data_IF_394188389971
#
_entry.id   IF_394188389971
#
_cell.length_a   1.000
_cell.length_b   1.000
_cell.length_c   1.000
_cell.angle_alpha   90.00
_cell.angle_beta   90.00
_cell.angle_gamma   90.00
#
_symmetry.space_group_name_H-M   'P 1'
#
loop_
_entity.id
_entity.type
_entity.pdbx_description
1 polymer ?
#
# COMPACT_ATOMS: atom_id res chain seq x y z
N UNK A 1 -23.32 -3.57 -12.18
CA UNK A 1 -22.02 -3.51 -11.97
C UNK A 1 -22.12 -4.92 -11.02
N UNK A 2 -21.53 -6.19 -11.48
CA UNK A 2 -21.62 -7.85 -10.83
C UNK A 2 -20.30 -7.16 -9.30
N UNK A 3 -20.76 -7.86 -8.74
CA UNK A 3 -19.95 -7.87 -7.23
C UNK A 3 -18.51 -8.46 -7.80
N UNK A 4 -17.74 -7.93 -6.94
CA UNK A 4 -16.32 -8.38 -7.56
C UNK A 4 -16.23 -9.07 -6.38
N UNK A 5 -15.63 -10.02 -6.22
CA UNK A 5 -15.16 -11.12 -4.78
C UNK A 5 -13.91 -11.16 -4.50
N UNK A 6 -12.76 -10.73 -3.43
CA UNK A 6 -12.34 -10.98 -3.38
C UNK A 6 -11.38 -12.35 -3.49
N UNK A 7 -10.06 -12.68 -4.30
CA UNK A 7 -9.81 -13.75 -4.17
C UNK A 7 -8.60 -13.90 -3.28
N UNK A 8 -8.21 -15.37 -2.93
CA UNK A 8 -7.25 -15.12 -2.14
C UNK A 8 -5.71 -14.49 -1.98
N UNK A 9 -5.42 -14.64 -3.13
CA UNK A 9 -3.86 -14.25 -3.78
C UNK A 9 -3.87 -12.42 -3.15
N UNK A 10 -5.02 -11.95 -3.42
CA UNK A 10 -4.89 -9.99 -3.37
C UNK A 10 -5.61 -10.24 -1.92
N UNK A 11 -6.00 -10.81 -1.35
CA UNK A 11 -6.94 -10.92 0.60
C UNK A 11 -5.81 -10.44 1.16
N UNK A 12 -4.12 -10.61 1.05
CA UNK A 12 -3.48 -9.97 1.97
C UNK A 12 -2.73 -8.87 1.76
N UNK A 13 -2.87 -8.31 0.46
CA UNK A 13 -2.58 -6.64 -0.26
C UNK A 13 -4.24 -5.93 0.59
N UNK A 14 -5.64 -6.53 -0.17
CA UNK A 14 -6.41 -6.26 0.79
C UNK A 14 -6.51 -5.71 2.57
N UNK A 15 -6.33 -6.86 3.25
CA UNK A 15 -6.11 -6.61 4.77
C UNK A 15 -5.01 -5.93 5.56
N UNK A 16 -3.63 -5.56 4.21
CA UNK A 16 -2.76 -4.40 4.22
C UNK A 16 -3.51 -3.26 4.35
N UNK A 17 -4.57 -2.92 3.22
CA UNK A 17 -5.04 -1.25 3.30
C UNK A 17 -5.73 -1.58 4.52
N UNK A 18 -6.81 -2.42 4.61
CA UNK A 18 -7.68 -2.60 6.21
C UNK A 18 -6.69 -2.11 7.55
N UNK A 19 -5.63 -2.62 7.32
CA UNK A 19 -4.90 -2.60 8.41
C UNK A 19 -4.00 -1.06 8.64
N UNK A 20 -3.81 -0.64 7.27
CA UNK A 20 -3.36 0.86 7.54
C UNK A 20 -4.73 1.84 7.91
N UNK A 21 -5.67 1.23 7.90
CA UNK A 21 -6.81 2.34 7.86
C UNK A 21 -6.96 2.11 9.66
N UNK A 22 -6.92 0.88 10.37
CA UNK A 22 -6.82 0.41 11.91
C UNK A 22 -5.72 1.46 12.72
N UNK A 23 -4.84 1.49 11.89
CA UNK A 23 -3.44 2.34 12.35
C UNK A 23 -3.79 3.85 12.41
N UNK A 24 -4.83 4.38 11.39
CA UNK A 24 -5.27 6.07 11.53
C UNK A 24 -6.24 5.83 12.91
N UNK A 25 -6.62 4.82 13.18
CA UNK A 25 -7.54 4.91 14.48
C UNK A 25 -6.94 5.15 15.91
N UNK A 26 -5.62 4.43 15.79
CA UNK A 26 -4.20 3.89 16.98
C UNK A 26 -3.58 5.60 16.91
N UNK A 27 -3.20 6.42 15.85
CA UNK A 27 -2.85 7.51 15.99
C UNK A 27 -4.03 8.65 15.46
N UNK A 28 -3.98 8.92 16.52
CA UNK A 28 -5.21 10.20 16.40
C UNK A 28 -4.56 11.63 16.01
N UNK A 29 -5.25 12.55 15.48
CA UNK A 29 -4.90 14.06 15.33
C UNK A 29 -4.07 14.56 16.47
N UNK A 30 -3.13 15.25 16.57
CA UNK A 30 -2.53 16.03 17.59
C UNK A 30 -3.31 17.20 17.60
N UNK A 31 -3.67 18.01 18.98
CA UNK A 31 -3.94 19.46 19.15
C UNK A 31 -2.56 20.27 18.03
N UNK A 32 -2.72 21.00 17.64
CA UNK A 32 -1.91 21.81 16.67
C UNK A 32 -2.45 23.00 15.90
N UNK A 33 -1.64 24.28 15.43
CA UNK A 33 -2.60 24.88 14.71
C UNK A 33 -3.08 24.22 13.43
N UNK A 34 -4.21 24.61 13.01
CA UNK A 34 -5.05 23.76 12.03
C UNK A 34 -4.54 24.49 10.42
N UNK A 35 -3.50 25.34 10.34
CA UNK A 35 -3.33 26.16 9.10
C UNK A 35 -2.45 24.87 8.24
N UNK A 36 -1.75 23.79 8.35
CA UNK A 36 -0.77 22.87 7.57
C UNK A 36 -1.27 21.27 7.95
N UNK A 37 -1.46 20.53 7.72
CA UNK A 37 -1.27 19.48 7.38
C UNK A 37 -0.59 18.31 9.65
N UNK A 38 -1.39 17.91 9.82
CA UNK A 38 -1.16 17.09 11.11
C UNK A 38 -0.09 16.55 11.03
N UNK A 39 0.59 16.71 12.13
CA UNK A 39 2.05 15.68 12.68
C UNK A 39 1.90 14.75 12.77
N UNK A 40 0.86 13.66 13.68
CA UNK A 40 0.29 12.60 13.80
C UNK A 40 0.23 11.88 12.68
N UNK A 41 0.32 12.14 11.40
CA UNK A 41 0.68 11.36 9.55
C UNK A 41 1.85 11.02 9.95
N UNK A 42 3.14 11.82 10.71
CA UNK A 42 4.85 10.99 10.28
C UNK A 42 4.56 10.23 11.16
N UNK A 43 4.26 9.95 12.49
CA UNK A 43 3.69 8.93 13.44
C UNK A 43 2.99 8.00 12.85
N UNK A 44 2.10 7.94 12.15
CA UNK A 44 1.44 7.12 11.38
C UNK A 44 2.65 6.11 10.16
N UNK A 45 2.93 6.93 9.62
CA UNK A 45 3.41 6.86 8.32
C UNK A 45 5.02 6.22 8.72
N UNK A 46 6.04 6.50 9.68
CA UNK A 46 6.52 5.72 10.42
C UNK A 46 6.22 4.52 10.82
N UNK A 47 5.05 4.14 11.63
CA UNK A 47 4.41 2.79 11.83
C UNK A 47 4.43 2.00 10.30
N UNK A 48 3.91 2.83 9.38
CA UNK A 48 3.64 1.69 8.31
C UNK A 48 5.23 1.46 7.78
N UNK A 49 5.95 2.51 8.20
CA UNK A 49 7.52 1.84 7.93
C UNK A 49 8.33 0.96 7.96
N UNK A 50 8.11 0.61 9.35
CA UNK A 50 8.32 -0.06 9.98
C UNK A 50 7.59 -1.67 9.49
N UNK A 51 6.76 -1.83 9.51
CA UNK A 51 6.01 -2.84 9.25
C UNK A 51 6.20 -3.59 7.28
N UNK A 52 6.40 -2.47 6.82
CA UNK A 52 6.16 -2.48 5.41
C UNK A 52 6.90 -3.61 4.46
N UNK A 53 7.50 -4.07 4.92
CA UNK A 53 9.14 -4.91 4.53
C UNK A 53 8.51 -6.60 5.08
N UNK A 54 7.84 -6.79 5.97
CA UNK A 54 7.23 -7.52 6.11
C UNK A 54 5.98 -8.15 5.41
N UNK A 55 4.94 -6.78 5.83
CA UNK A 55 3.48 -6.76 4.85
C UNK A 55 3.95 -7.27 3.34
N UNK A 56 4.90 -6.32 2.42
CA UNK A 56 5.25 -7.13 1.36
C UNK A 56 5.77 -8.73 0.96
N UNK A 57 6.51 -8.72 1.95
CA UNK A 57 6.94 -10.16 1.94
C UNK A 57 5.70 -11.22 2.26
N UNK A 58 4.87 -11.04 2.98
CA UNK A 58 3.28 -11.50 3.41
C UNK A 58 2.44 -11.82 1.58
N UNK A 59 2.41 -10.27 1.43
CA UNK A 59 1.63 -10.44 -0.25
C UNK A 59 2.15 -10.87 -1.11
N UNK A 60 3.65 -11.07 -1.45
CA UNK A 60 4.34 -11.14 -2.75
C UNK A 60 4.39 -12.68 -2.45
N UNK A 61 4.47 -13.08 -1.35
CA UNK A 61 4.00 -15.03 -0.89
C UNK A 61 3.12 -15.13 -1.53
N UNK A 62 1.30 -14.65 -1.05
CA UNK A 62 0.39 -15.06 -1.14
C UNK A 62 -0.11 -14.63 -2.73
N UNK A 63 0.77 -13.70 -3.26
CA UNK A 63 0.38 -13.39 -4.75
C UNK A 63 0.95 -14.09 -5.55
N UNK A 64 2.16 -14.64 -5.37
CA UNK A 64 2.85 -15.90 -6.20
C UNK A 64 3.94 -16.37 -5.54
N UNK A 65 3.35 -17.78 -4.43
CA UNK A 65 4.22 -18.31 -3.80
C UNK A 65 5.77 -18.54 -4.54
N UNK A 66 5.80 -19.15 -5.77
CA UNK A 66 6.77 -19.12 -6.49
C UNK A 66 7.94 -18.51 -7.09
N UNK A 67 7.44 -16.77 -6.90
CA UNK A 67 8.44 -15.88 -6.90
C UNK A 67 9.51 -15.70 -6.00
N UNK A 68 10.63 -16.29 -6.26
CA UNK A 68 11.96 -16.25 -5.89
C UNK A 68 12.41 -15.44 -5.38
N UNK A 69 12.59 -13.48 -6.48
CA UNK A 69 13.27 -13.02 -6.35
C UNK A 69 12.46 -11.74 -5.38
N UNK A 70 11.94 -12.21 -4.14
CA UNK A 70 11.24 -10.93 -3.19
C UNK A 70 12.17 -10.42 -2.64
N UNK A 71 12.96 -10.74 -1.96
CA UNK A 71 14.12 -10.02 -0.98
C UNK A 71 14.57 -8.83 -1.65
N UNK A 72 14.99 -9.36 -3.84
CA UNK A 72 15.38 -8.00 -4.36
C UNK A 72 14.33 -7.16 -5.13
N UNK A 73 13.19 -7.90 -5.06
CA UNK A 73 12.10 -6.71 -5.60
C UNK A 73 11.36 -5.86 -4.24
N UNK A 74 11.48 -6.84 -2.76
CA UNK A 74 10.74 -5.68 -2.04
C UNK A 74 11.48 -4.07 -1.74
N UNK A 75 12.69 -4.47 -1.93
CA UNK A 75 13.26 -2.60 -1.71
C UNK A 75 12.90 -1.74 -2.79
N UNK A 76 12.45 -1.98 -3.47
CA UNK A 76 12.40 -1.08 -4.88
C UNK A 76 10.54 -0.93 -4.99
N UNK A 77 9.59 -1.88 -4.58
CA UNK A 77 8.40 -1.72 -4.38
C UNK A 77 8.10 -1.11 -3.47
N UNK A 78 8.91 -0.87 -2.09
CA UNK A 78 8.67 -0.21 -0.90
C UNK A 78 8.98 1.38 -1.32
N UNK A 79 9.52 1.46 -2.11
CA UNK A 79 9.84 3.07 -2.30
C UNK A 79 8.42 3.65 -2.35
N UNK A 80 7.91 3.31 -4.16
CA UNK A 80 7.07 3.35 -4.66
C UNK A 80 5.40 3.22 -3.67
N UNK A 81 5.51 2.12 -2.57
CA UNK A 81 4.49 2.11 -1.62
C UNK A 81 4.20 2.80 -0.84
N UNK A 82 5.85 3.08 0.46
CA UNK A 82 5.72 4.02 0.76
C UNK A 82 5.29 5.56 0.00
N UNK A 83 6.03 6.10 -0.18
CA UNK A 83 5.75 7.33 -0.91
C UNK A 83 4.17 7.67 -1.78
N UNK A 84 3.27 6.65 -1.90
CA UNK A 84 1.86 6.35 -2.19
C UNK A 84 1.03 7.04 -1.32
N UNK A 85 1.71 7.08 -0.11
CA UNK A 85 0.86 7.89 1.21
C UNK A 85 1.02 9.19 1.16
N UNK A 86 1.69 10.18 0.77
CA UNK A 86 1.83 11.47 0.38
C UNK A 86 3.33 11.84 1.51
N UNK A 87 3.64 12.91 1.14
CA UNK A 87 5.00 13.73 1.57
C UNK A 87 5.47 14.01 3.11
N UNK A 88 6.22 12.83 3.69
CA UNK A 88 6.60 12.77 5.26
C UNK A 88 6.73 14.46 5.95
N UNK A 89 7.83 15.21 4.85
CA UNK A 89 7.93 16.85 5.35
C UNK A 89 7.05 17.62 5.19
N UNK A 90 6.40 17.40 3.79
CA UNK A 90 5.58 18.00 3.86
C UNK A 90 3.97 18.27 4.23
N UNK A 91 3.70 16.71 4.49
CA UNK A 91 2.37 16.81 5.19
C UNK A 91 1.42 17.00 3.67
N UNK A 92 2.03 16.58 2.83
CA UNK A 92 0.78 16.89 1.36
C UNK A 92 0.25 15.65 0.86
N UNK A 93 -0.88 15.37 0.14
CA UNK A 93 -0.75 14.76 -0.93
C UNK A 93 -0.89 15.18 -2.38
N UNK A 94 -1.41 14.68 -3.58
CA UNK A 94 -1.63 14.66 -4.68
C UNK A 94 -1.34 13.89 -5.87
N UNK A 95 -1.88 13.83 -6.78
CA UNK A 95 -1.67 13.23 -8.22
C UNK A 95 -0.29 12.13 -8.39
N UNK A 96 0.60 12.49 -7.55
CA UNK A 96 2.18 12.03 -7.94
C UNK A 96 1.80 10.93 -6.93
N UNK A 97 1.51 11.16 -5.71
CA UNK A 97 0.88 9.79 -4.54
C UNK A 97 0.17 8.88 -5.29
N UNK A 98 -0.76 9.46 -5.76
CA UNK A 98 -1.81 8.05 -6.48
C UNK A 98 -0.91 7.59 -7.44
N UNK A 99 -0.75 8.52 -8.24
CA UNK A 99 0.70 7.54 -9.64
C UNK A 99 1.43 6.63 -8.64
N UNK A 100 2.22 6.79 -8.01
CA UNK A 100 3.25 6.05 -6.89
C UNK A 100 2.00 4.86 -6.54
N UNK A 101 1.18 4.66 -6.54
CA UNK A 101 0.13 3.71 -5.64
C UNK A 101 -0.04 2.87 -6.98
N UNK A 102 -0.10 3.85 -8.05
CA UNK A 102 -0.62 2.95 -9.49
C UNK A 102 0.27 2.04 -10.07
N UNK A 103 1.64 2.82 -9.85
CA UNK A 103 3.18 2.15 -10.11
C UNK A 103 3.03 0.97 -9.59
N UNK A 104 3.27 0.93 -7.71
CA UNK A 104 3.16 -0.56 -6.88
C UNK A 104 2.59 -1.79 -7.48
N UNK A 105 1.15 -1.01 -7.74
CA UNK A 105 0.31 -2.09 -8.42
C UNK A 105 0.79 -2.68 -9.80
N UNK A 106 1.27 -1.96 -11.05
CA UNK A 106 2.23 -2.11 -12.01
C UNK A 106 3.11 -3.02 -11.61
N UNK A 107 4.53 -2.67 -10.82
CA UNK A 107 5.36 -3.26 -10.63
C UNK A 107 5.08 -4.86 -9.91
N UNK A 108 3.72 -4.99 -9.05
CA UNK A 108 3.57 -6.30 -8.83
C UNK A 108 3.31 -7.29 -9.74
N UNK A 109 2.23 -6.70 -11.08
CA UNK A 109 1.82 -7.34 -12.24
C UNK A 109 3.15 -7.85 -12.93
N UNK A 110 4.44 -6.55 -13.02
CA UNK A 110 5.12 -6.86 -14.03
C UNK A 110 6.25 -8.02 -13.15
N UNK A 111 6.61 -8.26 -12.10
CA UNK A 111 6.92 -9.04 -11.88
C UNK A 111 6.63 -10.42 -11.85
N UNK A 112 5.29 -10.35 -12.17
CA UNK A 112 3.94 -11.19 -12.18
C UNK A 112 3.58 -12.28 -11.20
N UNK A 113 3.56 -11.23 -9.58
CA UNK A 113 2.83 -11.40 -8.79
C UNK A 113 1.63 -11.45 -9.11
N UNK A 114 1.02 -10.98 -9.87
CA UNK A 114 -0.29 -10.43 -9.97
C UNK A 114 -0.57 -10.68 -11.72
N UNK A 115 -1.32 -10.81 -12.46
CA UNK A 115 -1.99 -10.84 -13.46
C UNK A 115 -3.01 -10.53 -14.36
N UNK A 116 -3.06 -10.72 -15.60
CA UNK A 116 -4.72 -10.00 -16.08
C UNK A 116 -5.51 -10.43 -15.60
N UNK A 117 -6.37 -11.93 -14.67
CA UNK A 117 -7.26 -12.00 -14.07
C UNK A 117 -7.43 -11.46 -12.45
N UNK A 118 -6.30 -10.69 -11.91
CA UNK A 118 -6.23 -9.91 -10.86
C UNK A 118 -6.73 -8.49 -10.76
N UNK A 119 -6.65 -7.96 -12.52
CA UNK A 119 -6.96 -6.75 -12.34
C UNK A 119 -8.12 -5.99 -11.74
N UNK A 120 -9.33 -6.84 -12.22
CA UNK A 120 -10.51 -6.43 -11.51
C UNK A 120 -10.54 -5.91 -10.02
N UNK A 121 -10.44 -7.20 -9.34
CA UNK A 121 -10.06 -7.13 -8.08
C UNK A 121 -9.54 -6.02 -7.49
N UNK A 122 -7.67 -6.04 -7.90
CA UNK A 122 -6.88 -4.63 -7.62
C UNK A 122 -7.56 -3.66 -8.01
N UNK A 123 -8.30 -3.17 -8.93
CA UNK A 123 -8.76 -2.16 -8.98
C UNK A 123 -10.29 -1.77 -8.37
N UNK A 124 -11.15 -3.16 -8.33
CA UNK A 124 -12.84 -2.77 -7.63
C UNK A 124 -11.92 -2.94 -5.94
N UNK A 125 -11.12 -3.25 -5.33
CA UNK A 125 -11.02 -3.73 -4.11
C UNK A 125 -9.96 -3.34 -3.64
N UNK A 126 -8.88 -2.80 -3.96
CA UNK A 126 -7.56 -1.86 -3.69
C UNK A 126 -7.07 -0.93 -3.85
N UNK A 127 -7.82 -0.39 -5.32
CA UNK A 127 -7.45 0.91 -5.50
C UNK A 127 -8.86 1.92 -4.93
N UNK A 128 -9.96 1.75 -5.26
CA UNK A 128 -11.35 2.09 -5.10
C UNK A 128 -11.16 2.78 -3.43
#
# INVERSE_FOLDING_TARGET
MTETELSERITPLFNYIEKLNQWLDEVPPIEQPMRFGNKAFRTWLDKVKENVDADLAEIITAGNPEFSQSERAIPELKEYLIDSFGSYERIDYGTGHELNFYVFLYCMCKVNVYNVNDYQVLINKVFQ
#
